data_IF_408558276742
#
_entry.id   IF_408558276742
#
_cell.length_a   1.000
_cell.length_b   1.000
_cell.length_c   1.000
_cell.angle_alpha   90.00
_cell.angle_beta   90.00
_cell.angle_gamma   90.00
#
_symmetry.space_group_name_H-M   'P 1'
#
loop_
_entity.id
_entity.type
_entity.pdbx_description
1 polymer ?
#
# COMPACT_ATOMS: atom_id res chain seq x y z
N UNK A 1 3.53 -6.69 8.84
CA UNK A 1 4.85 -6.62 8.43
C UNK A 1 4.29 -6.49 6.67
N UNK A 2 3.81 -5.51 6.05
CA UNK A 2 3.69 -5.52 4.51
C UNK A 2 4.95 -5.16 3.89
N UNK A 3 4.93 -5.90 2.74
CA UNK A 3 5.78 -5.90 1.82
C UNK A 3 6.99 -4.63 1.67
N UNK A 4 6.75 -3.58 1.79
CA UNK A 4 7.22 -2.05 2.26
C UNK A 4 8.39 -2.34 2.93
N UNK A 5 8.23 -2.93 4.34
CA UNK A 5 8.90 -3.32 5.82
C UNK A 5 8.93 -1.75 6.36
N UNK A 6 8.31 -0.64 6.41
CA UNK A 6 8.70 0.60 6.91
C UNK A 6 7.40 1.17 6.70
N UNK A 7 6.90 1.95 8.17
CA UNK A 7 5.54 3.03 7.89
C UNK A 7 5.22 3.53 7.30
N UNK A 8 4.04 3.64 6.84
CA UNK A 8 3.50 4.84 5.65
C UNK A 8 3.89 6.37 6.25
N UNK A 9 3.97 6.94 5.37
CA UNK A 9 3.88 8.18 6.06
C UNK A 9 3.17 9.29 5.35
N UNK A 10 2.75 10.12 5.88
CA UNK A 10 1.51 11.01 5.69
C UNK A 10 2.20 11.70 4.01
N UNK A 11 2.94 11.50 3.46
CA UNK A 11 3.39 12.39 2.15
C UNK A 11 3.48 10.71 1.07
N UNK A 12 3.35 9.90 1.46
CA UNK A 12 3.18 8.64 0.61
C UNK A 12 1.53 8.61 0.14
N UNK A 13 0.50 8.86 1.31
CA UNK A 13 -0.92 8.89 0.49
C UNK A 13 -0.84 10.78 -0.06
N UNK A 14 -0.12 11.67 0.40
CA UNK A 14 -0.30 12.86 -0.23
C UNK A 14 0.71 13.41 -1.80
N UNK A 15 1.54 11.73 -1.83
CA UNK A 15 1.74 11.71 -3.17
C UNK A 15 1.13 11.30 -4.36
N UNK A 16 0.51 10.16 -3.64
CA UNK A 16 -0.41 9.40 -4.66
C UNK A 16 -1.84 9.83 -4.99
N UNK A 17 -2.37 10.88 -3.73
CA UNK A 17 -3.39 12.12 -4.87
C UNK A 17 -2.96 13.16 -5.17
N UNK A 18 -1.43 13.45 -5.14
CA UNK A 18 -1.28 14.15 -6.29
C UNK A 18 -1.10 14.00 -7.68
N UNK A 19 -0.43 12.74 -7.59
CA UNK A 19 -1.08 11.99 -9.17
C UNK A 19 -2.01 11.83 -9.66
N UNK A 20 -2.90 11.41 -8.79
CA UNK A 20 -4.47 11.34 -8.87
C UNK A 20 -4.96 12.57 -9.47
N UNK A 21 -4.30 13.53 -9.27
CA UNK A 21 -5.07 15.37 -9.64
C UNK A 21 -4.38 15.59 -11.16
N UNK A 22 -3.08 14.75 -11.29
CA UNK A 22 -2.57 15.53 -12.46
C UNK A 22 -2.90 14.99 -13.59
N UNK A 23 -2.43 16.18 -14.50
CA UNK A 23 -2.50 15.43 -16.12
C UNK A 23 -1.99 14.36 -16.38
N UNK A 24 -1.14 13.10 -15.33
CA UNK A 24 -0.71 12.10 -15.79
C UNK A 24 -1.78 10.80 -15.40
N UNK A 25 -2.89 11.18 -14.71
CA UNK A 25 -3.49 10.48 -14.34
C UNK A 25 -5.14 10.62 -15.37
N UNK A 26 -5.12 11.45 -16.37
CA UNK A 26 -6.51 12.33 -16.72
C UNK A 26 -7.27 10.99 -17.89
N UNK A 27 -6.91 9.73 -17.77
CA UNK A 27 -7.25 8.67 -17.65
C UNK A 27 -7.98 7.27 -16.44
N UNK A 28 -7.61 7.82 -15.47
CA UNK A 28 -7.71 6.75 -14.45
C UNK A 28 -8.55 7.49 -13.97
N UNK A 29 -9.99 6.70 -13.40
CA UNK A 29 -11.44 6.95 -13.12
C UNK A 29 -12.30 5.55 -12.51
N UNK A 30 -12.63 5.77 -11.54
CA UNK A 30 -13.30 4.62 -11.33
C UNK A 30 -12.96 3.65 -10.35
N UNK A 31 -11.39 3.62 -9.62
CA UNK A 31 -10.90 2.81 -9.15
C UNK A 31 -10.15 3.46 -8.14
N UNK A 32 -9.83 2.41 -7.02
CA UNK A 32 -9.41 2.54 -5.94
C UNK A 32 -7.82 2.43 -6.17
N UNK A 33 -6.98 3.06 -5.58
CA UNK A 33 -5.75 2.96 -5.24
C UNK A 33 -4.88 2.62 -4.34
N UNK A 34 -4.97 1.74 -3.56
CA UNK A 34 -4.07 1.23 -2.58
C UNK A 34 -2.51 1.98 -2.04
N UNK A 35 -2.71 2.28 -1.40
CA UNK A 35 -1.16 3.19 -0.90
C UNK A 35 -1.44 2.48 0.67
N UNK A 36 -1.55 1.25 0.94
CA UNK A 36 -1.28 0.53 1.70
C UNK A 36 0.36 -0.37 2.22
N UNK A 37 1.49 -0.09 1.77
CA UNK A 37 2.71 -0.70 1.70
C UNK A 37 2.37 -1.81 0.93
N UNK A 38 1.76 -2.76 0.87
CA UNK A 38 0.93 -3.62 -0.16
C UNK A 38 0.83 -4.94 0.46
N UNK A 39 -0.22 -3.93 1.89
CA UNK A 39 -0.69 -5.19 3.14
C UNK A 39 -1.96 -5.84 2.53
N UNK A 40 -2.88 -4.81 1.66
CA UNK A 40 -4.20 -5.29 1.05
C UNK A 40 -3.92 -6.44 -0.09
N UNK A 41 -2.87 -6.81 -0.25
CA UNK A 41 -2.82 -8.08 -1.29
C UNK A 41 -1.55 -8.97 -0.87
N UNK A 42 -1.18 -8.94 0.56
CA UNK A 42 -0.49 -10.38 1.61
C UNK A 42 -1.89 -11.07 1.63
N UNK A 43 -1.39 -12.07 0.68
CA UNK A 43 -2.22 -13.41 0.24
C UNK A 43 -1.80 -13.98 2.03
N UNK A 44 -2.77 -15.12 2.68
CA UNK A 44 -2.75 -15.67 3.85
C UNK A 44 -1.43 -16.34 4.37
N UNK A 45 -0.80 -16.57 3.49
CA UNK A 45 0.61 -16.92 4.30
C UNK A 45 1.50 -15.98 4.66
N UNK A 46 1.48 -14.68 4.65
CA UNK A 46 2.30 -13.94 5.39
C UNK A 46 1.49 -13.64 6.73
N UNK A 47 0.18 -13.97 7.20
CA UNK A 47 -0.54 -13.85 8.48
C UNK A 47 0.10 -15.40 9.49
N UNK A 48 -0.07 -16.62 8.69
CA UNK A 48 1.00 -17.74 8.66
C UNK A 48 2.69 -17.58 9.07
N UNK A 49 3.09 -16.81 8.27
CA UNK A 49 4.35 -16.57 8.75
C UNK A 49 5.01 -15.93 9.63
N UNK A 50 3.79 -14.81 10.20
CA UNK A 50 4.15 -14.05 11.33
C UNK A 50 4.33 -14.56 12.56
N UNK A 51 3.08 -15.75 12.88
CA UNK A 51 3.54 -17.07 13.91
C UNK A 51 4.58 -17.76 13.75
N UNK A 52 5.44 -18.11 12.62
CA UNK A 52 6.04 -18.70 12.84
C UNK A 52 7.78 -17.82 12.62
N UNK A 53 7.75 -16.52 12.18
CA UNK A 53 8.74 -15.81 13.02
C UNK A 53 8.71 -14.87 13.58
N UNK A 54 8.08 -14.50 14.71
CA UNK A 54 8.21 -13.62 16.14
C UNK A 54 8.04 -12.68 15.57
N UNK A 55 8.20 -11.75 14.85
CA UNK A 55 7.84 -10.59 14.22
C UNK A 55 6.71 -9.62 14.38
N UNK A 56 7.05 -8.93 15.59
CA UNK A 56 5.67 -7.86 16.40
C UNK A 56 5.74 -6.69 15.60
#
# INVERSE_FOLDING_TARGET
>A
CYPLRRVGQPEDVARAALFLASDDAAFITGVDLPVDGGFSIQASTAAIYKNYLGCG
#
